data_IF_517384856377
#
_entry.id   IF_517384856377
#
_cell.length_a   1.000
_cell.length_b   1.000
_cell.length_c   1.000
_cell.angle_alpha   90.00
_cell.angle_beta   90.00
_cell.angle_gamma   90.00
#
_symmetry.space_group_name_H-M   'P 1'
#
loop_
_entity.id
_entity.type
_entity.pdbx_description
1 polymer ?
#
# COMPACT_ATOMS: atom_id res chain seq x y z
N UNK A 1 -3.68 -13.10 29.65
CA UNK A 1 -2.69 -12.11 29.10
C UNK A 1 -2.13 -13.04 28.09
N UNK A 2 -2.13 -12.57 26.73
CA UNK A 2 -1.47 -13.05 25.32
C UNK A 2 -0.44 -12.08 25.08
N UNK A 3 0.97 -12.93 24.74
CA UNK A 3 1.76 -11.87 23.99
C UNK A 3 1.87 -11.94 22.44
N UNK A 4 2.41 -10.83 22.54
CA UNK A 4 2.54 -10.91 20.80
C UNK A 4 4.02 -10.17 20.69
N UNK A 5 4.74 -10.51 19.75
CA UNK A 5 5.95 -9.56 19.44
C UNK A 5 6.11 -9.27 17.81
N UNK A 6 6.31 -7.70 17.90
CA UNK A 6 6.24 -7.41 16.80
C UNK A 6 7.68 -7.12 16.61
N UNK A 7 8.24 -7.14 14.73
CA UNK A 7 9.10 -6.99 14.26
C UNK A 7 8.85 -5.77 13.60
N UNK A 8 9.66 -4.76 14.05
CA UNK A 8 9.83 -3.34 13.29
C UNK A 8 11.43 -2.81 12.55
N UNK A 9 11.48 -2.48 12.21
CA UNK A 9 12.71 -1.65 11.59
C UNK A 9 13.87 -0.68 12.81
N UNK A 10 14.93 -0.53 12.71
CA UNK A 10 16.14 -0.04 13.74
C UNK A 10 15.44 2.08 13.85
N UNK A 11 15.51 1.93 13.13
CA UNK A 11 15.07 3.50 12.71
C UNK A 11 13.45 3.75 13.00
N UNK A 12 12.60 3.47 12.89
CA UNK A 12 11.23 3.34 13.59
C UNK A 12 11.08 3.10 15.08
N UNK A 13 11.60 1.81 15.20
CA UNK A 13 11.67 1.49 17.10
C UNK A 13 12.15 2.58 17.55
N UNK A 14 13.94 3.50 16.70
CA UNK A 14 14.39 4.55 17.32
C UNK A 14 13.42 6.00 17.49
N UNK A 15 12.83 6.11 16.62
CA UNK A 15 11.84 7.32 16.27
C UNK A 15 10.98 7.21 17.47
N UNK A 16 9.95 6.04 17.08
CA UNK A 16 8.73 5.78 18.23
C UNK A 16 9.24 6.23 20.09
N UNK A 17 10.71 4.72 19.77
CA UNK A 17 11.12 5.30 21.33
C UNK A 17 11.19 6.62 21.96
N UNK A 18 12.00 7.46 21.33
CA UNK A 18 11.77 8.90 21.50
C UNK A 18 10.89 9.30 21.57
N UNK A 19 9.93 9.57 21.10
CA UNK A 19 8.51 10.27 21.04
C UNK A 19 7.77 9.80 22.07
N UNK A 20 7.84 8.55 22.05
CA UNK A 20 7.12 7.75 23.41
C UNK A 20 7.69 8.79 24.53
N UNK A 21 9.05 8.62 24.77
CA UNK A 21 9.99 9.30 26.04
C UNK A 21 9.20 10.83 26.16
N UNK A 22 9.38 11.34 24.95
CA UNK A 22 8.83 12.48 25.48
C UNK A 22 6.92 12.71 25.95
N UNK A 23 6.32 11.83 25.42
CA UNK A 23 5.16 11.48 25.88
C UNK A 23 4.80 10.53 26.87
N UNK A 24 5.82 10.24 27.84
CA UNK A 24 5.71 9.65 29.21
C UNK A 24 5.12 8.27 28.63
N UNK A 25 5.20 7.57 27.54
CA UNK A 25 4.74 6.27 27.67
C UNK A 25 5.88 5.46 27.13
N UNK A 26 5.30 4.10 27.08
CA UNK A 26 6.49 2.96 26.31
C UNK A 26 5.82 2.81 24.56
N UNK A 27 6.74 2.47 23.93
CA UNK A 27 6.16 1.67 22.74
C UNK A 27 5.20 0.64 22.69
N UNK A 28 5.17 -0.19 23.53
CA UNK A 28 4.32 -1.35 24.29
C UNK A 28 2.84 -0.79 24.54
N UNK A 29 2.77 0.56 25.19
CA UNK A 29 1.33 1.04 25.49
C UNK A 29 1.39 1.72 24.29
N UNK A 30 1.68 2.53 23.56
CA UNK A 30 0.99 2.97 21.92
C UNK A 30 1.13 1.99 21.01
N UNK A 31 1.64 0.65 21.25
CA UNK A 31 1.17 -0.45 20.66
C UNK A 31 0.10 -0.89 20.93
N UNK A 32 -0.62 -0.88 21.98
CA UNK A 32 -1.73 -1.54 22.58
C UNK A 32 -2.90 -0.33 22.84
N UNK A 33 -2.96 1.02 22.64
CA UNK A 33 -3.77 2.19 22.41
C UNK A 33 -4.30 2.12 21.37
N UNK A 34 -3.57 1.99 19.75
CA UNK A 34 -3.43 1.73 18.88
C UNK A 34 -4.14 0.57 17.67
N UNK A 35 -4.08 -0.99 18.65
CA UNK A 35 -4.46 -1.45 18.59
C UNK A 35 -6.07 -1.81 19.07
N UNK A 36 -6.39 -1.06 19.84
CA UNK A 36 -7.84 -0.94 20.62
C UNK A 36 -8.51 0.20 19.80
N UNK A 37 -7.82 1.35 19.29
CA UNK A 37 -8.36 2.37 18.81
C UNK A 37 -8.56 2.16 17.02
N UNK A 38 -7.90 0.64 16.54
CA UNK A 38 -8.09 0.38 15.75
C UNK A 38 -9.52 -0.67 15.50
N UNK A 39 -9.82 -1.33 16.91
CA UNK A 39 -10.83 -2.50 16.93
C UNK A 39 -12.02 -1.67 17.07
N UNK A 40 -11.96 -0.27 17.73
CA UNK A 40 -12.74 0.09 18.09
C UNK A 40 -13.17 1.42 16.91
N UNK A 41 -12.44 1.07 16.01
CA UNK A 41 -12.64 2.24 14.37
C UNK A 41 -12.70 3.32 14.94
N UNK A 42 -12.04 3.89 15.98
CA UNK A 42 -11.45 5.30 16.08
C UNK A 42 -10.45 5.34 14.73
N UNK A 43 -9.57 4.74 14.74
CA UNK A 43 -8.34 4.87 13.47
C UNK A 43 -8.77 3.69 12.59
N UNK A 44 -8.91 4.28 11.58
CA UNK A 44 -9.49 3.95 10.25
C UNK A 44 -8.31 3.85 9.30
N UNK A 45 -7.21 2.70 9.20
CA UNK A 45 -6.07 2.72 8.52
C UNK A 45 -6.74 1.79 7.16
N UNK A 46 -6.24 3.22 6.34
CA UNK A 46 -6.79 2.43 4.49
C UNK A 46 -5.84 1.94 3.86
N UNK A 47 -5.99 1.04 3.58
CA UNK A 47 -5.51 0.13 3.00
C UNK A 47 -4.90 0.13 1.67
N UNK A 48 -4.21 1.81 1.56
CA UNK A 48 -3.67 1.61 0.21
C UNK A 48 -2.20 1.13 -0.03
N UNK A 49 -2.17 0.56 0.78
CA UNK A 49 -0.62 -0.55 0.81
C UNK A 49 -0.80 -2.11 1.07
N UNK A 50 -1.69 -2.32 0.58
CA UNK A 50 -1.93 -3.76 -0.08
C UNK A 50 -0.92 -3.86 -1.12
N UNK A 51 0.15 -3.75 -1.02
CA UNK A 51 1.30 -4.34 -2.10
C UNK A 51 0.77 -5.66 -2.62
N UNK A 52 1.03 -5.66 -3.87
CA UNK A 52 1.65 -7.23 -4.23
C UNK A 52 2.98 -7.86 -4.24
N UNK A 53 3.43 -9.09 -4.12
CA UNK A 53 4.30 -9.09 -3.94
C UNK A 53 5.81 -8.27 -4.48
N UNK A 54 5.54 -7.75 -5.94
CA UNK A 54 6.24 -7.17 -6.52
C UNK A 54 6.05 -5.43 -6.45
N UNK A 55 5.30 -4.90 -5.31
CA UNK A 55 5.43 -3.63 -4.83
C UNK A 55 4.49 -2.28 -4.94
N UNK A 56 3.52 -3.29 -6.10
CA UNK A 56 2.86 -2.88 -6.90
C UNK A 56 1.17 -2.45 -6.27
N UNK A 57 0.09 -1.58 -6.76
CA UNK A 57 -0.71 -1.84 -6.37
C UNK A 57 -1.54 -2.77 -7.22
N UNK A 58 -2.88 -3.63 -6.39
CA UNK A 58 -3.34 -4.91 -6.80
C UNK A 58 -4.13 -4.09 -8.08
N UNK A 59 -4.55 -2.96 -7.99
CA UNK A 59 -5.41 -2.37 -9.59
C UNK A 59 -4.14 -2.22 -10.52
N UNK A 60 -3.04 -1.70 -10.63
CA UNK A 60 -1.70 -2.11 -11.27
C UNK A 60 -1.37 -2.95 -11.95
N UNK A 61 -1.40 -3.52 -10.73
CA UNK A 61 -0.86 -5.38 -11.26
C UNK A 61 -1.88 -5.92 -12.15
N UNK A 62 -3.41 -5.74 -12.03
CA UNK A 62 -3.96 -6.21 -12.63
C UNK A 62 -3.92 -5.69 -14.17
N UNK A 63 -3.63 -3.86 -14.29
CA UNK A 63 -3.97 -3.63 -15.34
C UNK A 63 -2.43 -3.85 -16.38
N UNK A 64 -1.34 -4.77 -15.98
CA UNK A 64 -0.54 -4.77 -16.52
C UNK A 64 -0.16 -6.29 -16.68
N UNK A 65 -1.15 -7.33 -16.33
CA UNK A 65 -1.20 -8.28 -16.78
C UNK A 65 -2.20 -8.63 -17.47
N UNK A 66 -3.44 -7.63 -17.47
CA UNK A 66 -4.35 -7.90 -18.90
C UNK A 66 -3.76 -6.84 -19.92
N UNK A 67 -2.70 -5.87 -19.94
CA UNK A 67 -2.03 -5.29 -21.20
C UNK A 67 -1.12 -6.87 -21.43
N UNK A 68 -0.52 -7.58 -21.24
CA UNK A 68 -0.23 -8.95 -21.49
C UNK A 68 -0.99 -9.70 -21.75
N UNK A 69 -1.84 -9.72 -21.58
CA UNK A 69 -2.83 -10.91 -22.44
C UNK A 69 -4.08 -10.32 -23.45
N UNK A 70 -4.09 -8.66 -23.47
CA UNK A 70 -4.80 -8.47 -24.37
C UNK A 70 -3.75 -8.69 -25.98
N UNK A 71 -4.86 -8.68 -26.94
CA UNK A 71 -3.51 -9.35 -28.31
C UNK A 71 -2.75 -8.63 -28.71
N UNK A 72 -1.11 -8.66 -28.73
CA UNK A 72 -0.43 -7.78 -29.67
C UNK A 72 -1.12 -6.94 -30.73
N UNK A 73 -1.77 -5.57 -30.10
CA UNK A 73 -1.93 -4.54 -31.55
C UNK A 73 -0.16 -4.24 -32.17
N UNK A 74 -0.37 -4.43 -32.81
CA UNK A 74 1.37 -3.76 -33.34
C UNK A 74 0.64 -2.94 -34.40
N UNK A 75 1.39 -1.48 -34.31
CA UNK A 75 0.76 -0.55 -35.34
C UNK A 75 1.83 -0.03 -36.10
N UNK A 76 1.72 0.24 -37.40
CA UNK A 76 2.56 0.58 -38.80
C UNK A 76 3.22 1.79 -38.59
N UNK A 77 2.39 2.77 -38.22
CA UNK A 77 2.86 4.26 -37.97
C UNK A 77 2.33 4.80 -36.22
N UNK A 78 2.82 6.22 -36.09
CA UNK A 78 2.73 6.44 -34.85
C UNK A 78 1.18 7.12 -34.94
N UNK A 79 0.35 7.58 -36.21
CA UNK A 79 -0.57 7.96 -36.42
C UNK A 79 -1.47 7.14 -36.45
N UNK A 80 -1.27 5.67 -36.58
CA UNK A 80 -3.04 5.07 -36.48
C UNK A 80 -2.48 4.30 -35.37
N UNK A 81 -1.66 4.48 -34.52
CA UNK A 81 -1.79 3.95 -32.81
C UNK A 81 -2.97 5.17 -32.33
N UNK A 82 -2.65 6.66 -32.64
CA UNK A 82 -3.33 7.92 -32.22
C UNK A 82 -5.03 7.72 -32.35
N UNK A 83 -5.51 7.23 -33.70
CA UNK A 83 -6.34 6.74 -34.53
C UNK A 83 -7.06 5.83 -33.75
N UNK A 84 -6.63 4.68 -33.13
CA UNK A 84 -6.81 3.86 -32.54
C UNK A 84 -7.10 4.06 -31.45
N UNK A 85 -6.33 5.22 -30.15
CA UNK A 85 -7.11 5.70 -28.97
C UNK A 85 -8.10 6.65 -29.29
N UNK A 86 -8.61 6.85 -30.23
CA UNK A 86 -9.34 7.76 -30.09
C UNK A 86 -10.81 7.36 -30.80
N UNK A 87 -10.59 6.25 -31.24
CA UNK A 87 -11.78 5.11 -31.45
C UNK A 87 -12.34 4.40 -29.84
N UNK A 88 -11.43 4.83 -28.68
CA UNK A 88 -11.61 3.56 -27.48
C UNK A 88 -12.35 4.29 -26.78
N UNK A 89 -12.37 5.66 -26.58
CA UNK A 89 -12.81 6.62 -25.64
C UNK A 89 -14.26 7.11 -25.98
N UNK A 90 -14.84 6.80 -27.08
CA UNK A 90 -15.72 7.29 -27.62
C UNK A 90 -17.26 5.81 -27.23
#
# INVERSE_FOLDING_TARGET
>A
MSNTTISIDKETKAKAANKAKQDKLTVSAIARILLNDYADGNIIIRSYSRFTDNGFTPEFEEAVIKAEHDEDVTFDSTQEAIDYLHSIDS
#
